data_IF_439375601274
#
_entry.id   IF_439375601274
#
_cell.length_a   1.000
_cell.length_b   1.000
_cell.length_c   1.000
_cell.angle_alpha   90.00
_cell.angle_beta   90.00
_cell.angle_gamma   90.00
#
_symmetry.space_group_name_H-M   'P 1'
#
loop_
_entity.id
_entity.type
_entity.pdbx_description
1 polymer ?
#
# COMPACT_ATOMS: atom_id res chain seq x y z
N UNK A 1 -13.08 -16.36 -7.62
CA UNK A 1 -12.70 -16.05 -6.55
C UNK A 1 -12.68 -16.73 -5.06
N UNK A 2 -11.55 -17.23 -4.33
CA UNK A 2 -11.47 -17.99 -3.13
C UNK A 2 -11.63 -17.29 -1.82
N UNK A 3 -12.24 -17.27 -1.10
CA UNK A 3 -11.64 -16.49 0.44
C UNK A 3 -11.61 -17.42 1.61
N UNK A 4 -11.19 -16.77 2.22
CA UNK A 4 -10.01 -17.30 3.20
C UNK A 4 -9.71 -16.24 4.76
N UNK A 5 -10.53 -17.05 5.32
CA UNK A 5 -11.10 -15.73 6.77
C UNK A 5 -11.45 -16.52 7.85
N UNK A 6 -11.01 -16.60 9.21
CA UNK A 6 -11.56 -17.14 10.53
C UNK A 6 -12.58 -16.90 11.15
N UNK A 7 -12.99 -15.54 10.94
CA UNK A 7 -14.20 -14.75 10.93
C UNK A 7 -15.33 -15.02 10.16
N UNK A 8 -15.92 -16.14 10.76
CA UNK A 8 -16.76 -16.94 9.85
C UNK A 8 -18.31 -15.91 9.39
N UNK A 9 -18.90 -15.01 10.30
CA UNK A 9 -19.92 -13.78 9.69
C UNK A 9 -19.39 -13.12 8.90
N UNK A 10 -18.07 -12.71 8.83
CA UNK A 10 -17.69 -11.44 7.75
C UNK A 10 -17.45 -12.44 6.61
N UNK A 11 -16.64 -13.48 6.79
CA UNK A 11 -16.92 -14.58 5.34
C UNK A 11 -18.29 -14.52 4.71
N UNK A 12 -18.87 -15.10 5.43
CA UNK A 12 -20.65 -15.68 5.11
C UNK A 12 -21.07 -14.06 4.23
N UNK A 13 -20.97 -13.06 5.33
CA UNK A 13 -21.23 -11.20 4.42
C UNK A 13 -20.66 -11.35 3.27
N UNK A 14 -19.06 -11.71 2.94
CA UNK A 14 -18.41 -11.08 1.98
C UNK A 14 -18.95 -12.34 0.76
N UNK A 15 -19.32 -12.99 1.11
CA UNK A 15 -19.32 -14.55 -0.04
C UNK A 15 -20.72 -14.05 -0.83
N UNK A 16 -21.95 -13.40 0.40
CA UNK A 16 -23.25 -13.25 0.06
C UNK A 16 -23.57 -11.93 -0.84
N UNK A 17 -22.34 -10.97 -0.18
CA UNK A 17 -22.10 -9.35 -1.29
C UNK A 17 -21.53 -9.97 -2.42
N UNK A 18 -20.63 -10.79 -2.91
CA UNK A 18 -20.13 -11.34 -4.02
C UNK A 18 -21.17 -11.98 -5.44
N UNK A 19 -21.90 -13.00 -4.02
CA UNK A 19 -23.53 -13.71 -4.88
C UNK A 19 -24.09 -12.51 -5.90
N UNK A 20 -24.34 -11.06 -5.12
CA UNK A 20 -24.95 -10.30 -6.11
C UNK A 20 -24.37 -9.79 -7.26
N UNK A 21 -23.19 -10.07 -7.52
CA UNK A 21 -22.84 -9.56 -8.34
C UNK A 21 -22.35 -10.41 -9.82
N UNK A 22 -22.88 -9.54 -11.02
CA UNK A 22 -22.89 -10.78 -12.32
C UNK A 22 -21.78 -10.83 -12.78
N UNK A 23 -20.69 -10.34 -12.00
CA UNK A 23 -19.47 -10.61 -12.49
C UNK A 23 -18.05 -11.48 -12.09
N UNK A 24 -18.41 -11.67 -10.52
CA UNK A 24 -17.09 -12.08 -9.46
C UNK A 24 -18.56 -13.54 -8.69
N UNK A 25 -17.75 -14.50 -8.82
CA UNK A 25 -18.31 -15.93 -8.32
C UNK A 25 -17.23 -15.92 -6.91
N UNK A 26 -18.05 -17.00 -6.09
CA UNK A 26 -17.26 -17.41 -5.21
C UNK A 26 -16.97 -18.53 -4.84
N UNK A 27 -15.81 -19.46 -5.38
CA UNK A 27 -15.56 -20.38 -5.44
C UNK A 27 -15.31 -21.89 -4.38
N UNK A 28 -15.36 -20.82 -3.05
CA UNK A 28 -14.91 -21.68 -1.99
C UNK A 28 -14.50 -21.02 -1.28
N UNK A 29 -15.10 -21.04 0.63
CA UNK A 29 -14.52 -20.30 1.54
C UNK A 29 -13.89 -20.84 2.48
N UNK A 30 -12.77 -20.40 3.16
CA UNK A 30 -12.38 -21.50 4.14
C UNK A 30 -12.06 -20.63 5.58
N UNK A 31 -11.43 -21.26 6.71
CA UNK A 31 -11.85 -20.57 8.18
C UNK A 31 -10.74 -20.79 8.66
N UNK A 32 -9.22 -21.46 8.20
CA UNK A 32 -7.84 -21.90 8.12
C UNK A 32 -7.49 -22.13 7.15
N UNK A 33 -6.00 -22.10 7.41
CA UNK A 33 -4.54 -22.70 6.75
C UNK A 33 -4.99 -24.20 5.99
N UNK A 34 -5.09 -24.95 6.96
CA UNK A 34 -5.05 -25.98 6.31
C UNK A 34 -6.41 -26.52 5.65
N UNK A 35 -7.76 -25.85 6.20
CA UNK A 35 -8.68 -25.96 5.49
C UNK A 35 -8.70 -25.37 3.97
N UNK A 36 -8.14 -24.26 3.58
CA UNK A 36 -7.65 -23.59 2.63
C UNK A 36 -6.95 -24.38 1.35
N UNK A 37 -5.88 -25.08 2.03
CA UNK A 37 -5.37 -26.33 1.58
C UNK A 37 -6.00 -27.55 1.00
N UNK A 38 -7.18 -27.90 1.94
CA UNK A 38 -7.83 -28.82 1.42
C UNK A 38 -9.17 -28.74 0.56
N UNK A 39 -9.47 -27.50 0.14
CA UNK A 39 -10.52 -26.51 -0.88
C UNK A 39 -9.82 -26.91 -1.51
N UNK A 40 -8.35 -25.50 -1.89
CA UNK A 40 -7.65 -25.35 -3.02
C UNK A 40 -7.27 -26.49 -3.74
N UNK A 41 -7.11 -27.88 -3.21
CA UNK A 41 -7.02 -29.20 -3.64
C UNK A 41 -7.95 -29.74 -4.58
N UNK A 42 -9.10 -29.34 -3.76
CA UNK A 42 -11.19 -29.98 -4.19
C UNK A 42 -10.71 -29.43 -5.81
N UNK A 43 -10.88 -27.74 -5.67
CA UNK A 43 -11.42 -26.53 -6.61
C UNK A 43 -9.90 -27.16 -7.85
N UNK A 44 -9.16 -27.68 -7.28
CA UNK A 44 -7.88 -27.73 -8.93
C UNK A 44 -8.11 -28.59 -9.38
N UNK A 45 -9.27 -29.79 -9.24
CA UNK A 45 -9.64 -31.00 -10.10
C UNK A 45 -11.00 -30.44 -10.50
N UNK A 46 -12.01 -29.12 -10.50
CA UNK A 46 -12.95 -29.08 -10.67
C UNK A 46 -12.67 -27.42 -11.61
N UNK A 47 -12.64 -26.58 -10.49
CA UNK A 47 -12.50 -25.34 -10.99
C UNK A 47 -11.78 -24.36 -10.39
N UNK A 48 -10.41 -24.12 -10.92
CA UNK A 48 -9.37 -23.19 -10.11
C UNK A 48 -9.79 -21.69 -9.78
N UNK A 49 -9.69 -21.15 -8.47
CA UNK A 49 -9.91 -19.62 -8.31
C UNK A 49 -8.88 -18.78 -9.48
N UNK A 50 -9.13 -17.83 -9.67
CA UNK A 50 -8.99 -16.87 -10.40
C UNK A 50 -8.59 -15.40 -9.71
N UNK A 51 -8.59 -15.64 -8.15
CA UNK A 51 -8.09 -14.53 -7.58
C UNK A 51 -8.54 -15.30 -6.01
N UNK A 52 -8.03 -14.83 -4.88
CA UNK A 52 -7.80 -15.34 -3.77
C UNK A 52 -7.71 -13.85 -2.33
N UNK A 53 -8.94 -14.15 -1.79
CA UNK A 53 -8.89 -13.07 -0.86
C UNK A 53 -8.29 -13.70 0.90
N UNK A 54 -7.48 -13.02 1.50
CA UNK A 54 -6.81 -14.09 2.36
C UNK A 54 -6.77 -13.02 3.63
N UNK A 55 -7.27 -13.34 4.77
CA UNK A 55 -6.70 -12.76 6.30
C UNK A 55 -5.50 -13.89 6.91
N UNK A 56 -4.54 -12.80 7.09
CA UNK A 56 -3.29 -13.27 7.67
C UNK A 56 -3.58 -13.76 8.95
N UNK A 57 -4.34 -13.37 9.71
CA UNK A 57 -4.73 -13.54 11.10
C UNK A 57 -5.43 -15.08 11.27
N UNK A 58 -5.05 -16.20 11.23
CA UNK A 58 -5.44 -17.53 11.02
C UNK A 58 -5.48 -18.46 11.93
N UNK A 59 -6.03 -19.20 12.84
CA UNK A 59 -5.98 -20.12 13.65
C UNK A 59 -4.92 -21.05 14.10
N UNK A 60 -4.76 -21.27 13.08
CA UNK A 60 -3.39 -22.61 12.64
C UNK A 60 -2.17 -21.80 12.01
N UNK A 61 -2.17 -20.52 11.92
CA UNK A 61 -0.92 -19.91 11.07
C UNK A 61 -1.03 -19.03 10.60
N UNK A 62 0.32 -18.03 10.34
CA UNK A 62 0.12 -17.19 9.24
C UNK A 62 -0.45 -17.42 8.11
N UNK A 63 -1.49 -16.70 7.34
CA UNK A 63 -2.26 -16.67 6.14
C UNK A 63 -1.37 -15.98 4.98
N UNK A 64 0.30 -15.11 5.17
CA UNK A 64 0.87 -14.69 4.94
C UNK A 64 1.96 -16.12 3.50
N UNK A 65 1.69 -16.80 4.01
CA UNK A 65 2.43 -18.34 3.36
C UNK A 65 1.38 -19.17 2.47
N UNK A 66 0.27 -18.82 2.55
CA UNK A 66 -1.32 -18.74 1.42
C UNK A 66 -0.76 -17.66 0.25
N UNK A 67 -0.04 -16.20 0.67
CA UNK A 67 0.19 -15.28 -0.07
C UNK A 67 1.17 -15.81 -0.84
N UNK A 68 2.06 -16.12 -0.47
CA UNK A 68 2.80 -16.43 -0.75
C UNK A 68 2.85 -17.50 -2.24
N UNK A 69 2.74 -18.68 -1.32
CA UNK A 69 2.10 -19.81 -2.21
C UNK A 69 1.36 -19.22 -3.14
N UNK A 70 0.29 -18.72 -3.55
CA UNK A 70 -0.99 -18.20 -4.36
C UNK A 70 -0.47 -17.19 -5.02
N UNK A 71 0.06 -16.05 -4.86
CA UNK A 71 0.19 -15.06 -5.77
C UNK A 71 1.61 -15.70 -6.58
N UNK A 72 1.88 -16.57 -6.73
CA UNK A 72 2.74 -16.87 -8.07
C UNK A 72 2.02 -17.61 -9.44
N UNK A 73 0.53 -17.74 -8.85
CA UNK A 73 -0.74 -18.02 -9.90
C UNK A 73 -1.22 -17.19 -10.04
N UNK A 74 -1.99 -16.43 -9.20
CA UNK A 74 -3.15 -15.87 -9.08
C UNK A 74 -3.25 -14.55 -8.30
N UNK A 75 -3.72 -13.20 -8.50
CA UNK A 75 -3.72 -12.11 -7.64
C UNK A 75 -3.95 -12.83 -6.55
N UNK A 76 -3.65 -11.92 -5.19
CA UNK A 76 -3.99 -12.19 -4.10
C UNK A 76 -4.23 -10.86 -3.00
N UNK A 77 -5.35 -10.73 -2.59
CA UNK A 77 -5.33 -9.02 -2.19
C UNK A 77 -5.98 -10.27 -0.98
N UNK A 78 -5.22 -9.40 -0.02
CA UNK A 78 -4.60 -9.50 1.24
C UNK A 78 -6.17 -8.41 2.46
N UNK A 79 -7.10 -9.47 3.22
CA UNK A 79 -7.63 -8.52 4.14
C UNK A 79 -7.25 -8.41 5.23
N UNK A 80 -7.24 -7.40 5.98
CA UNK A 80 -6.59 -7.99 7.38
C UNK A 80 -7.66 -6.63 8.85
N UNK A 81 -7.70 -6.89 10.02
CA UNK A 81 -8.43 -6.40 10.99
C UNK A 81 -7.51 -4.92 11.50
N UNK A 82 -5.98 -4.87 11.07
CA UNK A 82 -4.80 -3.86 11.53
C UNK A 82 -4.12 -3.55 10.23
N UNK A 83 -4.13 -2.87 8.94
CA UNK A 83 -3.41 -2.50 7.95
C UNK A 83 -2.35 -1.57 8.55
N UNK A 84 -1.08 -2.25 9.08
CA UNK A 84 -0.42 -1.49 9.62
C UNK A 84 1.01 -1.80 8.59
N UNK A 85 2.32 -0.60 8.58
CA UNK A 85 3.29 -0.61 7.61
C UNK A 85 3.49 -1.64 7.76
N UNK A 86 4.04 -2.38 8.44
CA UNK A 86 4.75 -3.53 8.77
C UNK A 86 4.17 -5.00 7.91
N UNK A 87 2.46 -4.96 8.07
CA UNK A 87 1.96 -6.36 7.43
C UNK A 87 2.17 -5.72 6.03
N UNK A 88 1.27 -4.68 5.76
CA UNK A 88 1.40 -3.91 3.96
C UNK A 88 3.33 -4.46 3.60
N UNK A 89 3.86 -3.79 4.57
CA UNK A 89 5.13 -4.57 3.34
C UNK A 89 5.98 -5.75 3.42
N UNK A 90 5.16 -6.63 4.68
CA UNK A 90 5.23 -8.11 4.37
C UNK A 90 4.87 -9.02 3.40
N UNK A 91 3.07 -8.14 3.20
CA UNK A 91 1.91 -9.00 2.02
C UNK A 91 2.89 -8.53 0.77
N UNK A 92 3.01 -7.33 -0.10
CA UNK A 92 3.86 -6.78 -0.73
C UNK A 92 4.82 -7.81 -0.94
N UNK A 93 5.63 -7.73 0.03
CA UNK A 93 6.86 -9.17 -0.39
C UNK A 93 6.63 -10.17 -0.40
N UNK A 94 5.49 -10.76 0.14
CA UNK A 94 5.04 -12.04 -0.44
C UNK A 94 4.30 -11.66 -2.15
N UNK A 95 4.02 -11.19 -2.50
CA UNK A 95 3.48 -10.87 -3.60
C UNK A 95 1.84 -10.45 -4.10
N UNK A 96 1.35 -10.00 -3.00
CA UNK A 96 0.26 -9.85 -2.66
C UNK A 96 -0.04 -8.42 -3.80
N UNK A 97 -1.62 -8.66 -4.37
CA UNK A 97 -1.92 -7.62 -5.40
C UNK A 97 -2.41 -6.45 -5.13
N UNK A 98 -2.86 -6.37 -3.76
CA UNK A 98 -3.64 -5.58 -2.58
C UNK A 98 -3.74 -5.74 -1.33
N UNK A 99 -3.58 -4.98 -0.40
CA UNK A 99 -3.69 -4.96 1.02
C UNK A 99 -5.21 -4.03 1.68
N UNK A 100 -6.05 -4.51 1.93
CA UNK A 100 -7.39 -3.70 2.21
C UNK A 100 -7.48 -4.21 3.90
N UNK A 101 -8.02 -3.58 4.74
CA UNK A 101 -8.83 -3.05 5.96
C UNK A 101 -10.34 -3.64 5.96
N UNK A 102 -10.25 -4.82 6.76
CA UNK A 102 -11.51 -5.45 7.17
C UNK A 102 -12.89 -4.31 7.56
N UNK A 103 -12.40 -3.37 7.68
CA UNK A 103 -13.42 -2.26 8.14
C UNK A 103 -13.74 -1.51 7.17
N UNK A 104 -13.18 -1.76 5.65
CA UNK A 104 -13.73 -0.83 4.26
C UNK A 104 -15.11 -1.36 4.00
N UNK A 105 -15.55 -0.58 3.22
CA UNK A 105 -16.98 -1.10 2.84
C UNK A 105 -16.96 -2.28 1.57
N UNK A 106 -18.20 -2.82 1.84
CA UNK A 106 -17.80 -4.11 1.17
C UNK A 106 -17.47 -4.00 -0.58
N UNK A 107 -18.17 -2.80 -1.07
CA UNK A 107 -18.39 -2.09 -2.16
C UNK A 107 -16.52 -2.06 -2.71
N UNK A 108 -15.58 -1.15 -1.97
CA UNK A 108 -14.15 -0.79 -2.16
C UNK A 108 -13.40 -2.75 -2.21
N UNK A 109 -14.05 -3.49 -1.01
CA UNK A 109 -13.33 -5.05 -0.92
C UNK A 109 -13.41 -5.31 -2.62
N UNK A 110 -14.71 -5.14 -3.20
CA UNK A 110 -15.35 -6.09 -4.55
C UNK A 110 -14.39 -5.31 -5.72
N UNK A 111 -14.35 -3.62 -5.29
CA UNK A 111 -13.91 -2.83 -6.38
C UNK A 111 -12.80 -3.41 -6.38
N UNK A 112 -11.74 -3.54 -5.56
CA UNK A 112 -9.81 -3.83 -5.30
C UNK A 112 -9.89 -5.29 -5.72
N UNK A 113 -10.69 -6.66 -5.59
CA UNK A 113 -11.12 -7.50 -6.38
C UNK A 113 -10.91 -7.93 -8.10
N UNK A 114 -11.94 -6.38 -8.49
CA UNK A 114 -11.90 -6.22 -9.88
C UNK A 114 -10.73 -5.93 -10.53
N UNK A 115 -10.02 -5.11 -9.87
CA UNK A 115 -8.81 -4.23 -10.02
C UNK A 115 -7.43 -4.97 -10.96
N UNK A 116 -7.53 -6.04 -9.16
CA UNK A 116 -6.26 -7.37 -8.95
C UNK A 116 -6.73 -8.18 -10.37
N UNK A 117 -8.22 -8.86 -10.34
CA UNK A 117 -8.31 -9.57 -12.10
C UNK A 117 -7.98 -8.79 -13.21
N UNK A 118 -8.16 -7.51 -13.37
CA UNK A 118 -7.52 -6.76 -14.42
C UNK A 118 -6.19 -6.33 -14.64
N UNK A 119 -5.53 -6.84 -13.41
CA UNK A 119 -3.81 -6.95 -13.71
C UNK A 119 -3.33 -5.60 -13.33
N UNK A 120 -4.35 -4.93 -12.88
CA UNK A 120 -3.79 -3.50 -12.46
C UNK A 120 -3.55 -3.32 -11.25
N UNK A 121 -2.47 -2.88 -10.78
CA UNK A 121 -1.76 -2.33 -9.39
C UNK A 121 -2.86 -1.59 -8.92
N UNK A 122 -3.16 -2.62 -7.50
CA UNK A 122 -4.11 -2.60 -6.56
C UNK A 122 -4.00 -0.99 -5.55
N UNK A 123 -3.60 0.06 -5.82
CA UNK A 123 -3.80 1.16 -5.00
C UNK A 123 -4.93 1.09 -3.79
N UNK A 124 -4.27 0.84 -2.36
CA UNK A 124 -4.87 0.67 -1.58
C UNK A 124 -5.24 2.48 -1.22
N UNK A 125 -5.94 2.94 -1.23
CA UNK A 125 -6.62 4.26 -1.30
C UNK A 125 -5.90 4.97 -0.27
N UNK A 126 -6.46 4.22 1.16
CA UNK A 126 -6.07 4.72 2.47
C UNK A 126 -4.28 4.01 3.22
N UNK A 127 -3.52 3.68 2.31
CA UNK A 127 -2.22 3.02 2.81
C UNK A 127 -1.05 4.11 2.26
N UNK A 128 -1.75 5.30 1.90
CA UNK A 128 -0.50 6.89 1.43
C UNK A 128 0.24 6.79 2.58
N UNK A 129 1.70 6.38 3.15
CA UNK A 129 2.34 6.64 4.12
C UNK A 129 2.61 7.38 4.74
N UNK A 130 2.15 8.75 4.09
CA UNK A 130 1.80 9.91 4.78
C UNK A 130 0.59 10.21 5.60
N UNK A 131 -0.42 9.37 5.49
CA UNK A 131 -1.64 9.18 5.95
C UNK A 131 -1.64 8.22 7.45
N UNK A 132 -0.80 7.43 7.38
CA UNK A 132 -0.56 6.80 9.14
C UNK A 132 0.15 7.52 9.59
N UNK A 133 0.82 8.63 9.57
CA UNK A 133 1.53 9.55 10.42
C UNK A 133 0.47 9.87 11.75
N UNK A 134 -0.63 9.28 12.18
CA UNK A 134 -1.81 9.67 12.70
C UNK A 134 -1.20 8.56 14.23
N UNK A 135 -0.91 9.15 15.46
CA UNK A 135 -0.61 10.41 16.07
C UNK A 135 0.13 9.85 17.21
N UNK A 136 1.29 10.02 17.06
CA UNK A 136 2.75 9.90 17.61
C UNK A 136 3.94 9.82 16.88
N UNK A 137 4.30 10.23 15.79
CA UNK A 137 5.65 9.95 15.00
C UNK A 137 5.29 11.33 13.97
N UNK A 138 4.75 12.33 14.22
CA UNK A 138 4.85 13.94 13.58
C UNK A 138 5.84 14.02 14.18
N UNK A 139 6.00 14.16 15.27
CA UNK A 139 6.81 15.20 16.36
C UNK A 139 8.52 15.19 15.90
N UNK A 140 8.70 13.63 15.17
CA UNK A 140 9.77 13.37 14.71
C UNK A 140 10.09 14.27 13.91
N UNK A 141 9.29 14.04 12.74
CA UNK A 141 9.31 14.58 10.98
C UNK A 141 9.68 15.92 10.98
N UNK A 142 8.68 16.79 11.82
CA UNK A 142 8.56 18.13 11.67
C UNK A 142 9.98 18.97 12.57
N UNK A 143 10.65 18.02 13.34
CA UNK A 143 12.09 18.74 13.48
C UNK A 143 13.19 18.27 12.61
N UNK A 144 13.01 17.59 10.98
CA UNK A 144 13.66 17.37 10.43
C UNK A 144 14.16 18.44 9.63
N UNK A 145 12.95 19.94 9.17
CA UNK A 145 13.55 21.03 8.95
C UNK A 145 14.36 21.79 9.28
N UNK A 146 14.40 21.40 11.07
CA UNK A 146 15.44 22.83 11.54
C UNK A 146 16.70 21.95 12.52
N UNK A 147 17.68 21.31 11.41
CA UNK A 147 18.64 21.54 11.67
C UNK A 147 19.51 20.76 13.35
N UNK A 148 18.44 19.60 13.85
CA UNK A 148 18.71 18.98 14.61
C UNK A 148 19.76 17.76 14.61
N UNK A 149 20.77 17.69 14.96
CA UNK A 149 21.78 16.42 14.95
C UNK A 149 21.64 14.89 15.83
N UNK A 150 20.64 14.03 14.90
CA UNK A 150 20.06 12.83 15.51
C UNK A 150 20.94 12.01 16.53
N UNK A 151 20.46 11.10 17.40
CA UNK A 151 21.49 10.55 18.38
C UNK A 151 21.98 9.39 16.91
N UNK A 152 22.97 8.89 17.50
CA UNK A 152 23.81 7.70 16.89
C UNK A 152 22.91 6.45 16.67
N UNK A 153 21.67 5.99 17.57
CA UNK A 153 20.75 5.06 17.26
C UNK A 153 20.40 4.91 16.01
N UNK A 154 19.88 5.98 15.54
CA UNK A 154 19.44 6.30 14.56
C UNK A 154 19.94 6.63 13.41
N UNK A 155 21.73 6.93 13.22
CA UNK A 155 22.57 6.49 11.79
C UNK A 155 22.25 5.47 11.21
N UNK A 156 21.51 4.64 11.93
CA UNK A 156 21.96 2.94 11.27
C UNK A 156 21.26 2.58 10.01
N UNK A 157 20.27 3.85 9.27
CA UNK A 157 19.06 3.68 8.28
C UNK A 157 19.00 4.34 7.25
N UNK A 158 20.84 4.71 7.56
CA UNK A 158 21.42 5.86 6.17
C UNK A 158 22.01 4.78 5.53
N UNK A 159 21.77 3.80 4.73
CA UNK A 159 22.46 3.27 3.92
C UNK A 159 22.59 3.93 2.21
N UNK A 160 23.98 4.13 1.59
CA UNK A 160 23.91 4.92 0.96
C UNK A 160 23.45 4.95 -0.82
N UNK A 161 22.22 3.81 -0.87
CA UNK A 161 21.86 2.97 -1.89
C UNK A 161 20.53 4.08 -2.65
N UNK A 162 19.91 5.36 -1.98
CA UNK A 162 19.03 6.07 -2.01
C UNK A 162 18.85 7.15 -2.83
N UNK A 163 20.44 8.08 -3.16
CA UNK A 163 20.79 8.86 -4.01
C UNK A 163 20.94 8.61 -5.29
N UNK A 164 19.24 8.68 -5.95
CA UNK A 164 18.94 8.86 -7.13
C UNK A 164 17.81 8.88 -7.72
N UNK A 165 16.87 10.06 -6.92
CA UNK A 165 15.17 10.50 -7.54
C UNK A 165 15.39 11.71 -7.46
N UNK A 166 16.05 12.73 -7.13
CA UNK A 166 15.05 14.35 -6.76
C UNK A 166 16.63 15.04 -7.16
N UNK A 167 17.14 14.68 -8.54
CA UNK A 167 17.88 16.14 -9.25
C UNK A 167 17.05 15.88 -10.45
N UNK A 168 15.91 16.89 -10.28
CA UNK A 168 15.28 17.56 -11.71
C UNK A 168 14.32 18.75 -11.27
N UNK A 169 15.13 19.69 -10.53
CA UNK A 169 14.55 21.04 -10.72
C UNK A 169 15.22 22.21 -9.51
N UNK A 170 16.05 22.38 -10.49
CA UNK A 170 16.34 23.89 -9.51
C UNK A 170 18.32 24.32 -10.70
N UNK A 171 18.45 24.32 -11.44
CA UNK A 171 19.44 24.96 -12.21
C UNK A 171 18.97 25.89 -13.44
N UNK A 172 19.12 27.33 -13.10
CA UNK A 172 19.44 28.02 -14.33
C UNK A 172 19.90 29.28 -13.79
N UNK A 173 21.60 29.05 -14.24
CA UNK A 173 22.23 29.66 -14.17
C UNK A 173 22.79 31.33 -15.29
N UNK A 174 22.69 32.41 -14.67
CA UNK A 174 23.91 33.68 -14.95
C UNK A 174 22.91 34.94 -14.16
N UNK A 175 23.81 35.16 -12.95
CA UNK A 175 24.79 35.74 -13.14
C UNK A 175 24.75 37.32 -13.82
N UNK A 176 24.67 38.35 -13.47
CA UNK A 176 26.12 39.35 -12.91
C UNK A 176 25.82 40.71 -12.26
N UNK A 177 26.58 41.23 -11.36
CA UNK A 177 27.27 42.38 -11.62
C UNK A 177 26.15 43.77 -11.30
N UNK A 178 26.56 44.67 -10.33
CA UNK A 178 27.75 45.28 -9.24
C UNK A 178 27.26 46.30 -8.83
N UNK A 179 27.74 46.36 -7.65
CA UNK A 179 27.91 47.57 -6.33
C UNK A 179 28.05 49.08 -7.22
N UNK A 180 26.95 49.97 -7.34
CA UNK A 180 27.42 51.36 -7.03
C UNK A 180 26.21 52.71 -6.13
N UNK A 181 26.89 52.97 -5.29
CA UNK A 181 25.78 54.12 -4.85
C UNK A 181 26.88 55.36 -5.41
N UNK A 182 26.35 56.25 -6.08
CA UNK A 182 26.87 57.56 -6.12
C UNK A 182 25.85 58.46 -6.87
N UNK A 183 25.34 59.76 -6.55
CA UNK A 183 24.97 61.15 -7.30
C UNK A 183 24.16 61.29 -8.19
N UNK A 184 23.15 61.72 -7.76
CA UNK A 184 22.17 62.68 -8.86
C UNK A 184 22.37 63.58 -9.50
N UNK A 185 21.26 63.92 -10.57
CA UNK A 185 21.47 65.10 -11.14
C UNK A 185 22.19 65.54 -12.14
N UNK A 186 21.73 66.16 -13.22
CA UNK A 186 20.40 66.16 -13.97
C UNK A 186 20.09 66.28 -15.32
N UNK A 187 19.06 66.69 -16.08
CA UNK A 187 19.23 67.15 -17.55
C UNK A 187 18.26 68.36 -17.34
N UNK A 188 19.02 69.64 -17.68
CA UNK A 188 18.68 70.18 -18.94
C UNK A 188 17.62 70.89 -19.59
N UNK A 189 16.39 71.57 -19.07
CA UNK A 189 16.44 73.00 -19.98
C UNK A 189 15.38 72.39 -21.22
N UNK A 190 14.47 73.99 -20.81
CA UNK A 190 13.31 74.42 -21.51
C UNK A 190 12.28 74.64 -21.09
N UNK A 191 12.44 76.49 -20.78
CA UNK A 191 11.30 76.90 -20.34
C UNK A 191 11.57 77.90 -19.54
#
# INVERSE_FOLDING_TARGET
MFLVDDHRVFAETLALAVSTQPDLYCTGVAHSVREARSVLRELAAEQAPDLAIIDLDLPDGSGLYLVAELAQRIPVVVLTAHPRFDVLRRATAAGAAGVLGKDQPLHEILATARTALAGAPVRSRDTDPAVHLTGREMDVLAGLGAGVTLPASLRIWASPSTRRATTSALCSPNSAHTANSKRSSPPIDSG
#
